data_IF_099136315023
#
_entry.id   IF_099136315023
#
_cell.length_a   1.000
_cell.length_b   1.000
_cell.length_c   1.000
_cell.angle_alpha   90.00
_cell.angle_beta   90.00
_cell.angle_gamma   90.00
#
_symmetry.space_group_name_H-M   'P 1'
#
loop_
_entity.id
_entity.type
_entity.pdbx_description
1 polymer ?
#
# COMPACT_ATOMS: atom_id res chain seq x y z
N UNK A 1 29.40 -8.68 -7.41
CA UNK A 1 29.28 -8.60 -6.40
C UNK A 1 29.43 -6.68 -6.40
N UNK A 2 30.99 -6.39 -7.29
CA UNK A 2 31.10 -5.41 -7.04
C UNK A 2 29.76 -4.56 -7.97
N UNK A 3 28.29 -5.06 -8.86
CA UNK A 3 27.45 -4.32 -9.91
C UNK A 3 26.54 -3.74 -8.34
N UNK A 4 26.67 -4.21 -6.91
CA UNK A 4 25.60 -4.12 -5.73
C UNK A 4 25.98 -2.67 -5.62
N UNK A 5 27.48 -2.47 -5.44
CA UNK A 5 27.90 -1.16 -4.64
C UNK A 5 27.95 -0.03 -5.51
N UNK A 6 27.58 0.23 -6.60
CA UNK A 6 27.24 1.21 -7.74
C UNK A 6 25.95 1.50 -7.53
N UNK A 7 25.22 2.60 -6.39
CA UNK A 7 24.13 3.09 -6.77
C UNK A 7 23.25 3.24 -7.57
N UNK A 8 24.00 4.27 -8.92
CA UNK A 8 23.56 3.92 -10.19
C UNK A 8 23.31 3.11 -11.06
N UNK A 9 23.88 1.87 -10.72
CA UNK A 9 23.56 0.64 -11.45
C UNK A 9 21.98 0.48 -11.72
N UNK A 10 22.15 -0.78 -12.94
CA UNK A 10 20.74 -0.87 -12.92
C UNK A 10 20.28 -1.90 -12.15
N UNK A 11 21.01 -2.95 -11.55
CA UNK A 11 21.16 -3.86 -10.50
C UNK A 11 20.72 -3.27 -9.25
N UNK A 12 21.66 -2.01 -8.59
CA UNK A 12 21.10 -1.76 -7.40
C UNK A 12 19.90 -1.22 -7.66
N UNK A 13 19.09 -0.28 -8.68
CA UNK A 13 18.13 0.52 -8.47
C UNK A 13 16.70 -0.89 -8.61
N UNK A 14 17.38 -1.86 -9.54
CA UNK A 14 15.85 -3.43 -9.41
C UNK A 14 16.00 -3.48 -8.13
N UNK A 15 17.46 -3.98 -7.08
CA UNK A 15 17.15 -3.90 -5.92
C UNK A 15 16.70 -3.34 -4.86
N UNK A 16 16.49 -2.17 -5.00
CA UNK A 16 16.18 -1.73 -3.87
C UNK A 16 14.67 -1.30 -4.28
N UNK A 17 14.33 -1.36 -5.31
CA UNK A 17 12.69 -1.15 -5.81
C UNK A 17 12.08 -2.74 -5.41
N UNK A 18 12.22 -4.03 -5.44
CA UNK A 18 12.21 -4.70 -4.98
C UNK A 18 12.27 -4.91 -3.41
N UNK A 19 13.32 -4.03 -3.06
CA UNK A 19 13.29 -4.18 -1.06
C UNK A 19 11.96 -3.18 -0.96
N UNK A 20 11.97 -1.94 -1.35
CA UNK A 20 10.91 -1.00 -1.36
C UNK A 20 9.64 -1.74 -1.14
N UNK A 21 8.96 -2.52 -2.05
CA UNK A 21 8.20 -3.14 -2.22
C UNK A 21 7.74 -4.22 -1.34
N UNK A 22 9.00 -4.85 -1.33
CA UNK A 22 9.04 -5.82 -0.02
C UNK A 22 8.60 -5.28 1.24
N UNK A 23 8.80 -4.21 1.91
CA UNK A 23 9.03 -3.08 3.13
C UNK A 23 7.53 -2.47 2.74
N UNK A 24 7.05 -2.19 2.00
CA UNK A 24 5.41 -1.54 1.77
C UNK A 24 5.00 -2.45 1.91
N UNK A 25 5.02 -4.02 1.62
CA UNK A 25 3.68 -4.83 1.51
C UNK A 25 3.97 -5.38 3.36
N UNK A 26 5.23 -5.46 3.52
CA UNK A 26 5.45 -5.79 5.28
C UNK A 26 4.44 -5.30 6.38
N UNK A 27 4.45 -3.72 6.15
CA UNK A 27 4.05 -2.59 6.79
C UNK A 27 2.43 -2.46 6.79
N UNK A 28 2.09 -3.03 5.39
CA UNK A 28 0.63 -2.85 4.94
C UNK A 28 -0.19 -3.71 5.95
N UNK A 29 0.78 -5.10 5.76
CA UNK A 29 -0.06 -6.52 6.76
C UNK A 29 0.26 -5.99 8.45
N UNK A 30 0.82 -5.35 8.60
CA UNK A 30 0.78 -4.82 10.09
C UNK A 30 -0.25 -3.83 10.72
N UNK A 31 -0.12 -3.09 9.59
CA UNK A 31 -1.52 -2.11 9.83
C UNK A 31 -2.98 -2.80 9.07
N UNK A 32 -3.13 -4.15 8.57
CA UNK A 32 -4.38 -4.58 8.41
C UNK A 32 -5.29 -4.86 9.82
N UNK A 33 -4.77 -5.14 10.51
CA UNK A 33 -5.53 -5.00 11.74
C UNK A 33 -6.06 -3.94 12.72
N UNK A 34 -5.25 -2.46 12.08
CA UNK A 34 -5.80 -1.36 12.89
C UNK A 34 -7.52 -1.30 11.88
N UNK A 35 -7.91 -1.61 11.11
CA UNK A 35 -8.79 -1.11 10.34
C UNK A 35 -9.88 -2.05 10.38
N UNK A 36 -11.29 -1.50 10.06
CA UNK A 36 -12.66 -2.00 9.87
C UNK A 36 -12.06 -2.83 8.48
N UNK A 37 -12.67 -4.66 8.79
CA UNK A 37 -12.91 -4.96 7.41
C UNK A 37 -13.11 -4.65 6.68
N UNK A 38 -14.27 -3.82 6.05
CA UNK A 38 -14.39 -3.40 5.53
C UNK A 38 -14.23 -1.92 4.43
N UNK A 39 -13.52 -1.64 5.91
CA UNK A 39 -12.26 -0.21 5.03
C UNK A 39 -11.41 -0.83 4.44
N UNK A 40 -10.65 -2.04 5.23
CA UNK A 40 -9.70 -2.49 4.92
C UNK A 40 -10.18 -3.70 2.92
N UNK A 41 -10.83 -4.39 3.17
CA UNK A 41 -11.68 -5.11 2.17
C UNK A 41 -11.64 -3.76 0.93
N UNK A 42 -11.90 -2.72 1.20
CA UNK A 42 -12.07 -1.72 0.01
C UNK A 42 -10.86 -0.97 -0.49
N UNK A 43 -9.64 -0.74 0.43
CA UNK A 43 -8.55 -0.72 0.03
C UNK A 43 -7.59 -1.28 -0.86
N UNK A 44 -7.96 -2.83 -0.27
CA UNK A 44 -7.11 -3.84 -1.32
C UNK A 44 -8.05 -3.86 -2.42
N UNK A 45 -9.18 -3.90 -2.43
CA UNK A 45 -9.56 -3.90 -3.87
C UNK A 45 -9.50 -3.23 -5.04
N UNK A 46 -9.23 -1.51 -4.58
CA UNK A 46 -8.92 -0.45 -5.31
C UNK A 46 -7.25 -0.81 -5.28
N UNK A 47 -6.60 -0.62 -4.65
CA UNK A 47 -5.28 -0.62 -4.66
C UNK A 47 -4.62 -1.35 -4.88
N UNK A 48 -4.71 -2.64 -4.38
CA UNK A 48 -4.20 -3.75 -4.19
C UNK A 48 -4.28 -4.80 -5.52
N UNK A 49 -5.55 -4.96 -6.27
CA UNK A 49 -6.40 -5.52 -7.17
C UNK A 49 -6.62 -4.71 -8.47
N UNK A 50 -6.41 -3.38 -8.40
CA UNK A 50 -6.44 -2.51 -9.05
C UNK A 50 -8.29 -2.45 -9.72
N UNK A 51 -9.27 -2.19 -8.76
CA UNK A 51 -10.41 -2.31 -9.49
C UNK A 51 -11.21 -0.97 -9.29
N UNK A 52 -12.08 -0.94 -10.17
CA UNK A 52 -12.20 1.03 -9.94
C UNK A 52 -12.86 1.02 -8.51
N UNK A 53 -13.46 1.97 -8.64
CA UNK A 53 -13.93 2.93 -7.14
C UNK A 53 -15.66 2.48 -7.56
N UNK A 54 -16.03 2.51 -8.52
CA UNK A 54 -17.27 1.87 -9.09
C UNK A 54 -17.34 0.92 -8.63
N UNK A 55 -16.57 -0.34 -9.59
CA UNK A 55 -16.80 -2.25 -9.25
C UNK A 55 -16.39 -2.25 -7.72
N UNK A 56 -15.27 -1.66 -6.72
CA UNK A 56 -15.22 -1.85 -5.42
C UNK A 56 -16.28 -1.14 -5.00
N UNK A 57 -17.01 -0.26 -4.90
CA UNK A 57 -18.28 0.04 -4.31
C UNK A 57 -19.75 -0.78 -4.28
N UNK A 58 -19.86 -1.47 -5.75
CA UNK A 58 -20.64 -2.42 -5.86
C UNK A 58 -20.74 -3.25 -5.33
N UNK A 59 -19.43 -4.32 -5.47
CA UNK A 59 -19.32 -5.27 -4.83
C UNK A 59 -19.18 -5.04 -3.25
N UNK A 60 -18.75 -4.12 -2.12
CA UNK A 60 -19.01 -4.31 -0.93
C UNK A 60 -20.14 -3.71 -0.69
N UNK A 61 -21.34 -3.49 -1.78
CA UNK A 61 -22.06 -2.72 -1.31
C UNK A 61 -22.54 -1.36 -0.73
N UNK A 62 -21.49 -0.68 -0.84
CA UNK A 62 -20.95 0.26 -0.15
C UNK A 62 -20.82 2.07 -0.95
N UNK A 63 -20.85 3.17 -1.27
CA UNK A 63 -20.72 4.25 -1.87
C UNK A 63 -19.48 4.50 -2.20
N UNK A 64 -19.53 4.67 -3.41
CA UNK A 64 -17.98 5.23 -4.45
C UNK A 64 -17.71 6.42 -2.95
N UNK A 65 -17.82 7.16 -1.99
CA UNK A 65 -17.38 7.95 -1.25
C UNK A 65 -16.67 7.17 -0.09
N UNK A 66 -17.23 6.14 0.42
CA UNK A 66 -16.81 5.65 1.52
C UNK A 66 -15.05 4.50 1.00
N UNK A 67 -15.98 4.02 0.03
CA UNK A 67 -14.55 3.47 -1.09
C UNK A 67 -13.10 4.61 -1.00
N UNK A 68 -13.56 5.80 -1.69
CA UNK A 68 -12.69 7.00 -0.76
C UNK A 68 -12.04 7.14 0.33
N UNK A 69 -12.80 7.31 1.11
CA UNK A 69 -12.32 7.72 2.09
C UNK A 69 -11.47 6.43 3.15
N UNK A 70 -11.74 4.82 2.62
CA UNK A 70 -11.04 3.78 2.70
C UNK A 70 -9.55 4.04 2.22
N UNK A 71 -9.61 4.64 1.00
CA UNK A 71 -7.88 4.59 0.57
C UNK A 71 -7.61 5.34 1.14
N UNK A 72 -7.98 6.47 1.09
CA UNK A 72 -7.29 8.11 2.24
C UNK A 72 -7.08 7.51 3.80
N UNK A 73 -7.55 6.90 4.11
CA UNK A 73 -7.44 6.39 6.10
C UNK A 73 -6.35 5.39 5.82
N UNK A 74 -6.38 4.61 5.07
CA UNK A 74 -5.24 3.79 4.99
C UNK A 74 -3.71 4.37 4.36
N UNK A 75 -3.84 5.06 3.82
CA UNK A 75 -2.58 5.48 3.39
C UNK A 75 -2.54 6.57 3.86
N UNK A 76 -3.03 7.62 4.52
CA UNK A 76 -2.63 8.24 5.27
C UNK A 76 -1.82 7.78 6.86
N UNK A 77 -2.26 6.61 7.24
CA UNK A 77 -1.90 5.54 8.67
C UNK A 77 -0.53 5.33 8.25
N UNK A 78 -0.43 4.34 6.75
CA UNK A 78 0.57 4.02 6.17
C UNK A 78 2.19 4.83 5.90
N UNK A 79 1.39 6.49 5.60
CA UNK A 79 2.70 7.47 5.83
C UNK A 79 2.80 7.75 7.04
N UNK A 80 1.98 7.88 7.78
CA UNK A 80 2.36 7.96 9.37
C UNK A 80 3.42 6.48 10.22
N UNK A 81 3.49 5.49 9.52
CA UNK A 81 4.17 4.38 10.23
C UNK A 81 5.53 4.81 9.25
N UNK A 82 5.79 4.86 8.04
CA UNK A 82 6.98 5.06 7.09
C UNK A 82 7.70 6.55 7.70
N UNK A 83 7.10 7.62 8.31
CA UNK A 83 7.82 8.07 8.81
C UNK A 83 8.31 7.96 9.87
N UNK A 84 7.65 7.67 10.89
CA UNK A 84 8.25 6.94 11.75
C UNK A 84 9.39 5.66 11.94
N UNK A 85 9.50 5.34 10.78
CA UNK A 85 10.64 4.28 10.56
C UNK A 85 12.32 5.68 9.68
N UNK A 86 11.58 6.73 9.37
CA UNK A 86 13.10 7.50 8.80
C UNK A 86 13.28 8.24 9.62
N UNK A 87 12.57 8.44 10.86
CA UNK A 87 13.16 9.52 11.91
C UNK A 87 14.38 8.80 13.19
#
# INVERSE_FOLDING_TARGET
LDQLEDPDSGLSRLWDEEHDRHVASRLLELLEPEFEPATWRAFQLLVLEGKSTTETAAELHISANAVRIAKSRVLRRFRQEVEGLID
#
